data_IF_436567155897
#
_entry.id   IF_436567155897
#
_cell.length_a   1.000
_cell.length_b   1.000
_cell.length_c   1.000
_cell.angle_alpha   90.00
_cell.angle_beta   90.00
_cell.angle_gamma   90.00
#
_symmetry.space_group_name_H-M   'P 1'
#
loop_
_entity.id
_entity.type
_entity.pdbx_description
1 polymer ?
#
# COMPACT_ATOMS: atom_id res chain seq x y z
N UNK A 1 19.36 18.13 2.81
CA UNK A 1 19.11 17.34 3.32
C UNK A 1 18.61 16.66 2.09
N UNK A 2 19.02 15.03 1.38
CA UNK A 2 19.18 14.55 0.54
C UNK A 2 18.21 13.40 1.24
N UNK A 3 16.34 13.63 0.87
CA UNK A 3 15.68 12.90 1.27
C UNK A 3 15.65 11.66 -0.09
N UNK A 4 16.75 10.76 0.45
CA UNK A 4 16.53 9.66 -0.71
C UNK A 4 15.41 8.69 -0.50
N UNK A 5 14.35 9.08 -1.07
CA UNK A 5 13.25 8.63 -1.47
C UNK A 5 13.78 7.36 -2.20
N UNK A 6 14.08 6.01 -1.90
CA UNK A 6 14.16 4.81 -2.70
C UNK A 6 13.09 4.92 -3.57
N UNK A 7 13.18 4.82 -5.08
CA UNK A 7 12.47 5.01 -6.13
C UNK A 7 11.47 3.95 -6.32
N UNK A 8 11.82 2.62 -5.56
CA UNK A 8 10.96 1.48 -6.09
C UNK A 8 10.96 1.19 -4.35
N UNK A 9 9.42 0.09 -3.64
CA UNK A 9 9.52 -0.51 -2.41
C UNK A 9 9.12 -1.84 -2.91
N UNK A 10 10.02 -2.94 -2.35
CA UNK A 10 9.30 -4.15 -2.28
C UNK A 10 8.29 -4.90 -1.95
N UNK A 11 7.87 -5.53 -2.15
CA UNK A 11 6.41 -6.28 -1.48
C UNK A 11 6.53 -6.42 0.02
N UNK A 12 7.88 -7.09 0.00
CA UNK A 12 8.56 -7.87 1.38
C UNK A 12 8.68 -6.22 2.60
N UNK A 13 9.27 -5.42 1.57
CA UNK A 13 9.03 -4.55 2.64
C UNK A 13 7.85 -3.95 3.17
N UNK A 14 7.01 -3.41 2.09
CA UNK A 14 6.23 -3.04 2.29
C UNK A 14 4.46 -4.09 3.62
N UNK A 15 5.16 -5.16 3.37
CA UNK A 15 4.35 -6.08 4.56
C UNK A 15 5.22 -5.54 5.79
N UNK A 16 6.23 -5.65 6.07
CA UNK A 16 6.75 -4.95 7.39
C UNK A 16 6.80 -4.05 8.03
N UNK A 17 6.21 -2.79 7.07
CA UNK A 17 5.54 -1.17 7.13
C UNK A 17 4.69 -1.15 7.79
N UNK A 18 3.33 -2.45 6.86
CA UNK A 18 1.92 -1.81 7.13
C UNK A 18 1.49 -3.25 7.59
N UNK A 19 2.05 -4.49 7.54
CA UNK A 19 1.49 -5.83 7.65
C UNK A 19 1.07 -6.26 6.50
N UNK A 20 0.96 -7.58 6.40
CA UNK A 20 0.40 -8.34 5.47
C UNK A 20 -1.39 -8.15 4.96
N UNK A 21 -2.16 -8.04 5.82
CA UNK A 21 -3.65 -7.83 5.88
C UNK A 21 -3.86 -6.20 5.45
N UNK A 22 -3.35 -5.25 5.99
CA UNK A 22 -3.33 -3.86 5.45
C UNK A 22 -2.90 -3.67 3.94
N UNK A 23 -1.37 -3.84 4.06
CA UNK A 23 -1.16 -3.87 2.52
C UNK A 23 -2.31 -4.42 1.70
N UNK A 24 -2.76 -6.43 1.38
CA UNK A 24 -3.90 -6.35 0.52
C UNK A 24 -4.68 -5.93 0.54
N UNK A 25 -5.61 -5.50 1.31
CA UNK A 25 -6.24 -4.20 1.13
C UNK A 25 -5.93 -2.77 0.58
N UNK A 26 -4.92 -2.24 0.57
CA UNK A 26 -4.53 -1.35 -0.08
C UNK A 26 -4.60 -1.99 -1.28
N UNK A 27 -4.10 -2.40 -1.99
CA UNK A 27 -3.97 -3.61 -3.10
C UNK A 27 -5.40 -3.65 -3.55
N UNK A 28 -5.78 -4.28 -3.41
CA UNK A 28 -7.60 -4.44 -3.70
C UNK A 28 -8.56 -3.32 -3.68
N UNK A 29 -8.05 -2.35 -2.29
CA UNK A 29 -8.72 -0.74 -2.99
C UNK A 29 -8.02 0.01 -3.77
N UNK A 30 -7.17 -0.50 -4.48
CA UNK A 30 -6.45 0.34 -5.65
C UNK A 30 -5.28 1.01 -5.23
N UNK A 31 -4.85 0.94 -3.87
CA UNK A 31 -4.81 1.99 -3.33
C UNK A 31 -3.10 2.52 -3.72
N UNK A 32 -2.75 1.05 -3.75
CA UNK A 32 -1.26 0.60 -4.03
C UNK A 32 -1.41 -0.44 -5.66
N UNK A 33 -0.59 -0.33 -6.63
CA UNK A 33 -0.24 -1.00 -7.79
C UNK A 33 0.95 -1.24 -7.95
N UNK A 34 1.46 -2.35 -8.00
CA UNK A 34 2.61 -2.85 -8.46
C UNK A 34 2.67 -2.25 -10.02
N UNK A 35 3.88 -1.65 -9.92
CA UNK A 35 4.61 -1.01 -11.34
C UNK A 35 5.36 -2.61 -11.93
N UNK A 36 6.02 -3.25 -11.21
CA UNK A 36 6.43 -4.69 -11.86
C UNK A 36 5.73 -5.93 -11.11
N UNK A 37 5.17 -6.73 -11.76
CA UNK A 37 4.84 -8.06 -10.98
C UNK A 37 5.84 -9.39 -11.91
N UNK A 38 6.35 -9.63 -10.87
CA UNK A 38 7.10 -10.97 -11.33
C UNK A 38 6.88 -12.55 -10.54
N UNK A 39 6.97 -13.43 -11.10
CA UNK A 39 7.04 -14.78 -10.15
C UNK A 39 7.59 -14.21 -8.39
N UNK A 40 8.49 -13.83 -8.39
CA UNK A 40 9.30 -13.94 -7.65
C UNK A 40 9.27 -12.79 -6.50
N UNK A 41 8.74 -11.35 -7.31
CA UNK A 41 8.52 -10.55 -6.69
C UNK A 41 7.68 -9.62 -6.83
N UNK A 42 7.26 -8.27 -6.12
CA UNK A 42 6.74 -6.77 -6.74
C UNK A 42 7.56 -5.78 -6.14
N UNK A 43 7.42 -4.93 -7.04
CA UNK A 43 7.73 -3.86 -6.87
C UNK A 43 7.06 -2.27 -7.01
N UNK A 44 6.75 -1.14 -6.23
CA UNK A 44 5.66 -0.03 -5.98
C UNK A 44 6.56 0.82 -6.10
N UNK A 45 6.19 2.18 -6.95
CA UNK A 45 6.94 3.50 -6.86
C UNK A 45 6.78 4.22 -5.81
N UNK A 46 8.00 5.23 -5.29
CA UNK A 46 7.58 6.15 -4.43
C UNK A 46 6.45 6.75 -3.87
N UNK A 47 6.04 7.45 -5.09
CA UNK A 47 4.94 8.07 -5.59
C UNK A 47 3.73 7.10 -4.79
N UNK A 48 3.01 6.19 -5.35
CA UNK A 48 2.05 4.86 -5.25
C UNK A 48 2.26 5.09 -3.58
N UNK A 49 3.71 4.45 -2.83
CA UNK A 49 3.33 4.27 -1.33
C UNK A 49 2.90 5.38 -0.68
N UNK A 50 3.85 6.79 -1.10
CA UNK A 50 3.81 7.95 -0.64
C UNK A 50 2.09 8.37 -0.96
N UNK A 51 1.50 8.23 -1.75
CA UNK A 51 -0.44 8.14 -1.57
C UNK A 51 -0.93 7.64 -1.11
N UNK A 52 -0.24 6.28 -0.64
CA UNK A 52 -1.31 5.65 0.10
C UNK A 52 -0.56 6.01 1.85
N UNK A 53 0.33 6.68 1.82
CA UNK A 53 0.92 6.72 3.10
C UNK A 53 -0.17 8.26 3.77
N UNK A 54 -0.47 8.65 2.76
CA UNK A 54 -0.96 10.26 3.06
C UNK A 54 -2.74 10.31 3.17
N UNK A 55 -3.18 9.16 2.60
CA UNK A 55 -4.43 8.22 2.49
C UNK A 55 -4.68 8.10 4.34
N UNK A 56 -3.76 7.18 4.86
CA UNK A 56 -3.74 6.47 5.92
C UNK A 56 -3.35 7.43 6.97
N UNK A 57 -2.30 8.45 6.82
CA UNK A 57 -2.15 9.68 7.88
C UNK A 57 -3.67 10.54 7.95
N UNK A 58 -4.14 10.49 7.13
CA UNK A 58 -5.49 11.15 7.15
C UNK A 58 -6.79 10.38 7.59
N UNK A 59 -6.38 9.25 7.74
CA UNK A 59 -7.58 8.62 8.26
C UNK A 59 -8.53 8.13 7.59
N UNK A 60 -8.22 8.25 6.61
CA UNK A 60 -9.04 7.15 5.52
C UNK A 60 -8.22 5.86 5.44
N UNK A 61 -9.63 5.01 5.96
CA UNK A 61 -8.64 3.46 5.88
C UNK A 61 -9.26 3.00 4.19
N UNK A 62 -8.18 2.04 4.08
CA UNK A 62 -8.91 0.91 2.51
C UNK A 62 -10.20 0.54 2.61
N UNK A 63 -11.24 0.84 2.21
CA UNK A 63 -12.61 -0.07 2.61
C UNK A 63 -12.46 -0.99 3.32
N UNK A 64 -12.56 -1.67 4.58
CA UNK A 64 -13.18 -2.15 4.78
C UNK A 64 -14.12 -2.79 4.26
N UNK A 65 -14.19 -4.19 3.83
CA UNK A 65 -15.48 -4.74 3.72
C UNK A 65 -15.75 -5.13 4.54
N UNK A 66 -16.67 -3.87 5.48
CA UNK A 66 -17.71 -4.03 6.56
C UNK A 66 -18.75 -4.01 5.29
N UNK A 67 -19.04 -4.99 4.65
CA UNK A 67 -20.96 -4.99 4.83
C UNK A 67 -21.10 -4.69 5.94
N UNK A 68 -21.45 -2.97 6.59
CA UNK A 68 -21.95 -3.04 7.47
C UNK A 68 -23.58 -2.86 7.05
N UNK A 69 -24.69 -3.47 7.04
CA UNK A 69 -25.43 -4.34 7.35
C UNK A 69 -25.80 -4.34 8.79
N UNK A 70 -26.46 -3.10 9.01
CA UNK A 70 -27.01 -2.83 10.50
C UNK A 70 -28.74 -2.05 10.10
N UNK A 71 -29.61 -2.23 10.56
CA UNK A 71 -30.63 -3.18 10.84
C UNK A 71 -30.84 -3.85 10.20
#
# INVERSE_FOLDING_TARGET
MEDSAQPFYRWKELQKRYGSSLLGRMIRARWLTPCVRSHRFSLFTAKSVASADERLASGQLPPRHMKEVSP
#
